data_IF_986074750482
#
_entry.id   IF_986074750482
#
_cell.length_a   1.000
_cell.length_b   1.000
_cell.length_c   1.000
_cell.angle_alpha   90.00
_cell.angle_beta   90.00
_cell.angle_gamma   90.00
#
_symmetry.space_group_name_H-M   'P 1'
#
loop_
_entity.id
_entity.type
_entity.pdbx_description
1 polymer ?
#
# COMPACT_ATOMS: atom_id res chain seq x y z
N UNK A 1 -1.85 9.67 5.87
CA UNK A 1 -2.10 8.82 7.18
C UNK A 1 -2.25 9.65 8.54
N UNK A 2 -3.07 9.15 9.11
CA UNK A 2 -3.73 9.74 10.65
C UNK A 2 -3.04 8.78 11.50
N UNK A 3 -2.19 9.66 12.89
CA UNK A 3 -1.56 9.12 14.08
C UNK A 3 -1.88 10.56 14.80
N UNK A 4 -2.41 9.76 16.53
CA UNK A 4 -1.68 10.44 17.61
C UNK A 4 -0.22 10.36 17.72
N UNK A 5 0.46 11.57 18.15
CA UNK A 5 1.80 11.83 18.37
C UNK A 5 1.82 11.76 20.26
N UNK A 6 3.14 11.89 20.38
CA UNK A 6 3.52 11.84 22.02
C UNK A 6 2.61 12.46 23.20
N UNK A 7 1.99 13.65 22.58
CA UNK A 7 1.60 14.59 23.30
C UNK A 7 0.10 14.36 23.04
N UNK A 8 -0.37 13.32 22.35
CA UNK A 8 -1.89 13.33 22.26
C UNK A 8 -2.69 13.92 21.24
N UNK A 9 -1.53 14.69 20.36
CA UNK A 9 -2.52 15.97 19.70
C UNK A 9 -2.55 14.46 17.92
N UNK A 10 -3.73 14.77 17.66
CA UNK A 10 -4.19 13.94 16.28
C UNK A 10 -3.10 14.43 15.21
N UNK A 11 -2.07 14.20 14.43
CA UNK A 11 -1.28 14.79 13.26
C UNK A 11 -2.11 13.59 11.69
N UNK A 12 -2.29 14.91 10.85
CA UNK A 12 -2.42 14.04 9.55
C UNK A 12 -1.28 14.80 8.73
N UNK A 13 -0.91 13.75 8.31
CA UNK A 13 0.41 13.84 7.43
C UNK A 13 0.46 13.00 6.69
N UNK A 14 1.37 13.50 5.47
CA UNK A 14 1.59 12.26 4.12
C UNK A 14 3.07 11.43 4.30
N UNK A 15 2.57 10.11 4.07
CA UNK A 15 3.73 9.22 4.54
C UNK A 15 5.17 9.63 3.64
N UNK A 16 5.91 9.03 4.44
CA UNK A 16 7.20 9.56 4.83
C UNK A 16 7.67 8.66 3.11
N UNK A 17 8.95 9.63 2.37
CA UNK A 17 9.62 8.53 1.16
C UNK A 17 10.57 7.67 2.06
N UNK A 18 10.48 6.48 1.71
CA UNK A 18 11.23 5.65 2.42
C UNK A 18 12.45 5.33 1.77
N UNK A 19 12.72 5.78 0.43
CA UNK A 19 13.98 6.01 -0.02
C UNK A 19 14.60 7.24 0.22
N UNK A 20 14.25 8.51 0.92
CA UNK A 20 14.88 9.54 1.07
C UNK A 20 15.10 10.42 2.50
N UNK A 21 13.85 9.23 3.24
CA UNK A 21 13.59 9.73 4.94
C UNK A 21 14.92 8.84 5.95
N UNK A 22 15.11 10.00 6.96
CA UNK A 22 16.21 9.72 7.51
C UNK A 22 15.73 8.14 8.73
N UNK A 23 16.79 7.40 8.73
CA UNK A 23 16.59 6.02 9.69
C UNK A 23 16.31 6.88 10.90
N UNK A 24 15.12 6.00 11.15
CA UNK A 24 14.65 6.61 12.85
C UNK A 24 15.20 5.44 13.67
N UNK A 25 15.19 3.95 13.46
CA UNK A 25 15.49 3.01 14.19
C UNK A 25 16.14 1.78 13.48
N UNK A 26 17.66 0.89 14.17
CA UNK A 26 18.29 -0.03 13.30
C UNK A 26 17.80 -1.31 13.84
N UNK A 27 17.08 -2.37 13.27
CA UNK A 27 16.75 -3.48 14.12
C UNK A 27 17.74 -4.69 13.29
N UNK A 28 18.83 -5.03 14.55
CA UNK A 28 20.16 -6.29 13.99
C UNK A 28 19.70 -7.41 14.88
N UNK A 29 19.95 -8.65 13.74
CA UNK A 29 19.62 -9.63 14.20
C UNK A 29 21.56 -10.51 14.71
N UNK A 30 22.55 -9.63 14.60
CA UNK A 30 24.01 -10.14 14.63
C UNK A 30 24.06 -9.98 16.07
N UNK A 31 25.26 -10.27 16.33
CA UNK A 31 25.83 -10.40 17.54
C UNK A 31 25.73 -9.09 18.22
N UNK A 32 25.33 -8.90 19.46
CA UNK A 32 24.78 -7.50 20.19
C UNK A 32 23.77 -6.52 19.36
N UNK A 33 23.36 -6.96 18.73
CA UNK A 33 21.89 -7.03 18.05
C UNK A 33 20.89 -6.38 19.16
N UNK A 34 19.59 -5.90 18.42
CA UNK A 34 18.44 -5.62 18.85
C UNK A 34 17.62 -5.83 18.72
N UNK A 35 17.19 -6.99 18.43
CA UNK A 35 16.28 -8.03 17.97
C UNK A 35 16.37 -9.23 18.67
N UNK A 36 14.78 -8.84 19.45
CA UNK A 36 14.70 -10.48 20.54
C UNK A 36 13.48 -11.04 19.80
N UNK A 37 13.13 -11.08 19.09
CA UNK A 37 12.17 -12.09 18.20
C UNK A 37 11.67 -11.01 17.21
N UNK A 38 11.35 -12.27 16.05
CA UNK A 38 9.95 -11.72 14.74
C UNK A 38 9.28 -12.52 14.53
N UNK A 39 7.89 -12.18 13.71
CA UNK A 39 6.88 -12.98 13.49
C UNK A 39 7.01 -12.19 11.78
N UNK A 40 6.45 -13.06 11.01
CA UNK A 40 5.99 -12.82 9.59
C UNK A 40 5.43 -13.46 8.99
N UNK A 41 3.62 -12.06 8.90
CA UNK A 41 2.68 -12.99 8.05
C UNK A 41 2.61 -12.69 6.78
N UNK A 42 1.73 -13.01 5.56
CA UNK A 42 2.02 -12.22 4.73
C UNK A 42 0.30 -12.94 4.21
N UNK A 43 -0.56 -11.79 3.82
CA UNK A 43 -2.07 -12.22 3.08
C UNK A 43 -2.43 -12.04 2.05
N UNK A 44 -3.22 -12.59 1.35
CA UNK A 44 -3.75 -12.10 -0.35
C UNK A 44 -5.14 -11.17 -0.35
N UNK A 45 -5.76 -10.94 1.05
CA UNK A 45 -6.24 -10.49 1.02
C UNK A 45 -6.28 -8.84 0.63
N UNK A 46 -6.65 -8.12 -0.31
CA UNK A 46 -6.82 -6.75 -0.62
C UNK A 46 -5.71 -6.60 -1.86
N UNK A 47 -5.41 -8.01 -2.20
CA UNK A 47 -4.44 -8.15 -3.70
C UNK A 47 -5.15 -7.75 -4.88
N UNK A 48 -5.12 -7.11 -5.65
CA UNK A 48 -6.02 -7.12 -7.06
C UNK A 48 -4.97 -6.96 -8.24
N UNK A 49 -5.23 -7.49 -9.34
CA UNK A 49 -4.68 -7.73 -10.55
C UNK A 49 -5.28 -6.79 -11.77
N UNK A 50 -6.84 -6.47 -11.31
CA UNK A 50 -7.36 -5.73 -12.13
C UNK A 50 -8.48 -5.28 -11.24
N UNK A 51 -8.85 -3.75 -11.32
CA UNK A 51 -9.39 -2.69 -10.96
C UNK A 51 -10.04 -1.80 -11.84
N UNK A 52 -11.31 -1.63 -11.42
CA UNK A 52 -12.04 -0.86 -12.47
C UNK A 52 -12.72 0.09 -11.26
N UNK A 53 -12.38 1.65 -11.72
CA UNK A 53 -12.80 2.73 -11.08
C UNK A 53 -14.06 3.80 -11.90
N UNK A 54 -15.00 3.56 -11.07
CA UNK A 54 -16.01 4.84 -11.43
C UNK A 54 -16.66 5.39 -10.68
N UNK A 55 -16.29 6.58 -11.40
CA UNK A 55 -17.21 8.19 -11.02
C UNK A 55 -18.82 8.24 -11.46
N UNK A 56 -19.35 9.06 -11.13
CA UNK A 56 -20.72 9.33 -11.09
C UNK A 56 -21.00 10.87 -10.52
N UNK A 57 -21.30 11.73 -11.12
CA UNK A 57 -21.43 13.36 -10.60
C UNK A 57 -23.19 13.51 -10.89
N UNK A 58 -23.33 13.77 -9.43
CA UNK A 58 -24.96 14.04 -8.80
C UNK A 58 -25.45 15.45 -9.01
N UNK A 59 -24.49 16.36 -9.25
CA UNK A 59 -25.08 18.38 -10.02
C UNK A 59 -24.96 18.01 -11.47
N UNK A 60 -24.32 17.24 -12.04
CA UNK A 60 -24.60 17.46 -13.88
C UNK A 60 -24.77 16.11 -14.40
N UNK A 61 -25.83 15.86 -15.08
CA UNK A 61 -26.44 14.88 -15.84
C UNK A 61 -25.70 14.56 -17.03
N UNK A 62 -24.45 14.23 -16.33
CA UNK A 62 -23.54 13.70 -17.23
C UNK A 62 -23.31 11.94 -16.89
N UNK A 63 -23.00 10.51 -18.02
CA UNK A 63 -22.96 9.79 -17.79
C UNK A 63 -21.90 9.48 -17.23
N UNK A 64 -21.97 8.45 -16.19
CA UNK A 64 -20.91 7.94 -15.28
C UNK A 64 -19.51 7.74 -16.02
N UNK A 65 -18.30 7.98 -15.52
CA UNK A 65 -16.92 7.88 -16.51
C UNK A 65 -16.40 6.85 -15.98
N UNK A 66 -15.81 5.62 -16.19
CA UNK A 66 -15.29 4.89 -15.96
C UNK A 66 -13.63 4.89 -16.41
N UNK A 67 -13.15 3.82 -15.42
CA UNK A 67 -11.20 3.77 -16.15
C UNK A 67 -10.93 2.07 -14.91
N UNK A 68 -10.09 1.52 -16.24
CA UNK A 68 -9.65 0.35 -15.94
C UNK A 68 -7.95 0.41 -16.05
N UNK A 69 -7.19 -0.34 -14.90
CA UNK A 69 -5.99 -0.59 -14.71
C UNK A 69 -5.70 -1.75 -14.42
N UNK A 70 -4.88 -2.64 -15.07
CA UNK A 70 -4.63 -4.04 -15.35
C UNK A 70 -3.17 -4.52 -15.16
N UNK A 71 -2.62 -5.21 -14.60
CA UNK A 71 -1.03 -6.09 -14.58
C UNK A 71 -1.06 -6.75 -16.20
N UNK A 72 -0.62 -6.06 -16.66
CA UNK A 72 -0.37 -6.48 -18.51
C UNK A 72 1.22 -7.02 -18.37
N UNK A 73 1.94 -7.24 -17.46
CA UNK A 73 3.06 -7.59 -17.95
C UNK A 73 3.30 -9.43 -17.65
N UNK A 74 3.65 -10.21 -18.62
CA UNK A 74 3.30 -11.47 -18.39
C UNK A 74 4.89 -12.16 -17.64
N UNK A 75 5.30 -11.52 -17.44
CA UNK A 75 6.69 -12.17 -16.48
C UNK A 75 6.10 -11.46 -15.24
N UNK A 76 5.42 -10.78 -14.58
CA UNK A 76 4.43 -10.10 -13.42
C UNK A 76 3.66 -11.72 -12.53
N UNK A 77 4.11 -12.12 -11.72
CA UNK A 77 3.62 -13.24 -10.75
C UNK A 77 1.83 -12.58 -10.79
N UNK A 78 1.35 -11.54 -10.82
CA UNK A 78 0.10 -10.88 -10.67
C UNK A 78 -0.70 -11.08 -12.03
N UNK A 79 0.21 -10.98 -12.92
CA UNK A 79 -0.27 -11.05 -14.64
C UNK A 79 -1.71 -11.27 -14.34
N UNK A 80 -2.47 -10.60 -15.36
CA UNK A 80 -3.96 -10.33 -15.22
C UNK A 80 -4.36 -11.82 -16.00
N UNK A 81 -3.33 -12.61 -16.72
CA UNK A 81 -4.10 -13.54 -17.72
C UNK A 81 -3.07 -15.25 -17.44
N UNK A 82 -2.42 -14.66 -15.92
CA UNK A 82 -1.49 -15.73 -15.60
C UNK A 82 -2.72 -16.60 -14.03
N UNK A 83 -1.93 -17.23 -13.46
CA UNK A 83 -2.38 -18.07 -12.68
C UNK A 83 -3.13 -17.38 -11.15
N UNK A 84 -2.22 -16.47 -11.25
CA UNK A 84 -2.87 -15.34 -10.07
C UNK A 84 -4.53 -14.87 -10.49
N UNK A 85 -4.66 -14.87 -11.88
CA UNK A 85 -6.53 -14.66 -12.15
C UNK A 85 -5.88 -13.95 -13.58
#
# INVERSE_FOLDING_TARGET
ECYADADGQFIIAELPDMLTAPISWQVDAGERGTLVSASRGSHRDGMYNWVVARGANTEEDTPPVEATAADEDPTSPTYVYGPFG
#
